data_IF_072099900198
#
_entry.id   IF_072099900198
#
_cell.length_a   1.000
_cell.length_b   1.000
_cell.length_c   1.000
_cell.angle_alpha   90.00
_cell.angle_beta   90.00
_cell.angle_gamma   90.00
#
_symmetry.space_group_name_H-M   'P 1'
#
loop_
_entity.id
_entity.type
_entity.pdbx_description
1 polymer ?
#
# COMPACT_ATOMS: atom_id res chain seq x y z
N UNK A 1 13.01 -18.40 -24.51
CA UNK A 1 13.75 -18.87 -23.18
C UNK A 1 13.23 -18.35 -21.97
N UNK A 2 12.97 -18.92 -21.40
CA UNK A 2 12.24 -18.11 -19.93
C UNK A 2 12.81 -17.42 -19.27
N UNK A 3 14.30 -18.20 -19.00
CA UNK A 3 15.44 -17.67 -18.11
C UNK A 3 15.34 -18.33 -16.75
N UNK A 4 14.15 -19.58 -16.57
CA UNK A 4 14.21 -20.15 -15.78
C UNK A 4 15.29 -21.86 -15.99
N UNK A 5 15.40 -22.57 -14.79
CA UNK A 5 16.22 -23.56 -14.71
C UNK A 5 15.18 -24.98 -15.73
N UNK A 6 16.52 -25.25 -16.75
CA UNK A 6 15.51 -26.21 -17.67
C UNK A 6 15.22 -25.16 -19.44
N UNK A 7 14.84 -24.27 -19.03
CA UNK A 7 14.78 -23.13 -19.98
C UNK A 7 15.26 -21.84 -20.23
N UNK A 8 16.84 -21.98 -20.00
CA UNK A 8 18.16 -21.32 -20.49
C UNK A 8 18.43 -21.27 -21.49
N UNK A 9 18.59 -20.29 -22.44
CA UNK A 9 19.68 -20.26 -23.32
C UNK A 9 20.80 -20.00 -23.29
N UNK A 10 22.09 -20.45 -24.53
CA UNK A 10 23.16 -20.74 -24.39
C UNK A 10 23.80 -19.02 -23.42
N UNK A 11 23.12 -18.08 -24.09
CA UNK A 11 24.16 -16.92 -23.48
C UNK A 11 23.60 -16.61 -22.06
N UNK A 12 22.07 -17.27 -21.60
CA UNK A 12 21.61 -16.91 -20.33
C UNK A 12 22.41 -17.55 -19.34
N UNK A 13 22.64 -18.90 -19.97
CA UNK A 13 23.79 -20.05 -19.07
C UNK A 13 25.00 -19.45 -19.05
N UNK A 14 25.44 -18.66 -19.95
CA UNK A 14 26.82 -18.06 -19.71
C UNK A 14 27.08 -17.17 -18.32
N UNK A 15 25.85 -15.76 -18.97
CA UNK A 15 25.67 -15.03 -17.91
C UNK A 15 25.90 -15.58 -16.41
N UNK A 16 24.83 -16.57 -16.27
CA UNK A 16 24.78 -17.02 -14.87
C UNK A 16 25.64 -17.75 -14.26
N UNK A 17 26.43 -18.29 -15.38
CA UNK A 17 28.08 -18.41 -15.07
C UNK A 17 29.08 -17.85 -14.45
N UNK A 18 29.06 -16.38 -15.34
CA UNK A 18 29.83 -15.01 -14.85
C UNK A 18 29.21 -14.64 -13.39
N UNK A 19 28.10 -14.77 -13.39
CA UNK A 19 27.32 -13.63 -12.52
C UNK A 19 27.43 -14.63 -11.14
N UNK A 20 27.49 -15.71 -10.87
CA UNK A 20 27.93 -16.73 -9.94
C UNK A 20 29.60 -16.17 -9.34
N UNK A 21 30.22 -16.41 -10.17
CA UNK A 21 31.74 -15.68 -9.98
C UNK A 21 31.86 -14.30 -9.36
N UNK A 22 31.01 -13.21 -10.15
CA UNK A 22 30.91 -12.13 -9.69
C UNK A 22 30.59 -11.63 -7.92
N UNK A 23 29.78 -13.11 -7.81
CA UNK A 23 29.60 -12.40 -6.46
C UNK A 23 29.78 -13.32 -5.44
N UNK A 24 31.09 -14.43 -5.79
CA UNK A 24 31.24 -15.46 -4.75
C UNK A 24 32.01 -14.70 -3.50
N UNK A 25 31.97 -13.88 -3.27
CA UNK A 25 32.35 -13.31 -2.01
C UNK A 25 31.26 -12.79 -1.08
N UNK A 26 30.16 -12.90 -1.99
CA UNK A 26 28.76 -12.69 -1.19
C UNK A 26 27.56 -13.99 -1.26
N UNK A 27 28.22 -15.10 -1.77
CA UNK A 27 27.48 -16.01 -1.79
C UNK A 27 26.92 -17.03 -0.87
N UNK A 28 28.19 -16.93 0.63
CA UNK A 28 27.86 -17.77 2.30
C UNK A 28 27.13 -17.26 2.42
N UNK A 29 26.67 -15.41 2.31
CA UNK A 29 25.44 -15.02 3.17
C UNK A 29 23.90 -14.79 2.35
N UNK A 30 24.12 -15.44 1.35
CA UNK A 30 22.54 -15.89 1.19
C UNK A 30 21.96 -16.98 1.61
N UNK A 31 20.39 -16.87 1.51
CA UNK A 31 19.85 -18.19 2.26
C UNK A 31 19.39 -18.96 0.95
N UNK A 32 19.66 -19.09 -0.28
CA UNK A 32 20.37 -20.10 -1.41
C UNK A 32 21.28 -19.60 -2.23
N UNK A 33 21.85 -20.71 -2.52
CA UNK A 33 23.06 -20.70 -3.80
C UNK A 33 22.59 -21.42 -4.92
N UNK A 34 21.62 -22.09 -4.81
CA UNK A 34 20.63 -22.33 -5.88
C UNK A 34 20.85 -21.40 -7.50
N UNK A 35 20.81 -22.29 -8.80
CA UNK A 35 20.51 -21.13 -9.59
C UNK A 35 19.04 -20.68 -9.90
N UNK A 36 17.82 -21.18 -9.44
CA UNK A 36 16.00 -20.79 -9.00
C UNK A 36 16.64 -19.83 -8.51
N UNK A 37 17.75 -19.16 -7.21
CA UNK A 37 17.87 -17.98 -6.49
C UNK A 37 18.71 -16.99 -7.29
N UNK A 38 19.70 -17.66 -8.06
CA UNK A 38 20.29 -16.51 -8.83
C UNK A 38 19.61 -15.89 -9.81
N UNK A 39 18.95 -16.84 -10.33
CA UNK A 39 18.06 -16.36 -11.59
C UNK A 39 16.79 -15.25 -11.57
N UNK A 40 16.50 -14.92 -10.12
CA UNK A 40 15.39 -14.18 -10.19
C UNK A 40 16.29 -12.76 -10.20
N UNK A 41 17.30 -12.76 -9.52
CA UNK A 41 18.03 -11.15 -9.72
C UNK A 41 18.62 -11.30 -11.38
N UNK A 42 18.47 -11.92 -12.05
CA UNK A 42 19.03 -11.53 -13.06
C UNK A 42 17.77 -11.75 -13.99
N UNK A 43 16.49 -12.17 -14.26
CA UNK A 43 15.47 -12.12 -14.70
C UNK A 43 14.81 -10.69 -14.32
N UNK A 44 15.10 -9.70 -13.18
CA UNK A 44 14.52 -9.10 -12.32
C UNK A 44 15.19 -7.88 -12.83
N UNK A 45 16.39 -7.78 -13.67
CA UNK A 45 17.17 -6.91 -14.66
C UNK A 45 17.50 -7.36 -15.73
N UNK A 46 16.51 -8.24 -16.52
CA UNK A 46 16.87 -8.72 -17.82
C UNK A 46 18.38 -9.07 -18.51
N UNK A 47 18.78 -9.75 -17.07
CA UNK A 47 20.42 -10.74 -17.44
C UNK A 47 21.23 -9.54 -17.58
N UNK A 48 21.05 -7.97 -17.33
CA UNK A 48 21.67 -7.30 -17.11
C UNK A 48 22.90 -7.44 -16.14
N UNK A 49 23.96 -8.33 -16.25
CA UNK A 49 24.51 -8.50 -15.44
C UNK A 49 25.35 -6.98 -14.08
N UNK A 50 25.68 -5.99 -14.49
CA UNK A 50 26.35 -5.30 -13.38
C UNK A 50 25.08 -4.38 -12.43
N UNK A 51 23.75 -4.93 -12.75
CA UNK A 51 22.83 -4.14 -12.32
C UNK A 51 21.83 -5.20 -11.46
N UNK A 52 21.97 -6.56 -11.68
CA UNK A 52 22.11 -7.64 -10.88
C UNK A 52 22.42 -7.55 -9.84
N UNK A 53 24.02 -7.65 -9.95
CA UNK A 53 25.07 -7.79 -9.07
C UNK A 53 24.95 -6.53 -7.67
N UNK A 54 24.84 -5.33 -8.35
CA UNK A 54 24.19 -4.15 -7.71
C UNK A 54 23.01 -4.22 -6.77
N UNK A 55 21.97 -4.92 -7.62
CA UNK A 55 20.91 -5.17 -6.40
C UNK A 55 20.93 -6.60 -5.45
N UNK A 56 21.65 -7.64 -6.04
CA UNK A 56 21.70 -8.62 -5.49
C UNK A 56 22.65 -8.15 -3.54
N UNK A 57 23.36 -7.39 -3.85
CA UNK A 57 24.66 -7.05 -3.03
C UNK A 57 23.45 -6.02 -1.89
N UNK A 58 22.62 -4.86 -2.22
CA UNK A 58 22.26 -4.37 -1.50
C UNK A 58 21.35 -5.36 -0.93
N UNK A 59 20.89 -6.45 -1.55
CA UNK A 59 19.79 -7.19 -0.76
C UNK A 59 20.87 -7.64 0.59
N UNK A 60 21.80 -8.52 0.57
CA UNK A 60 23.17 -9.00 1.34
C UNK A 60 23.23 -7.81 2.37
N UNK A 61 23.22 -6.41 2.22
CA UNK A 61 23.48 -5.45 3.39
C UNK A 61 21.87 -5.13 4.05
N UNK A 62 20.65 -5.53 3.26
CA UNK A 62 19.48 -5.34 4.17
C UNK A 62 19.22 -6.65 4.72
N UNK A 63 19.68 -7.88 4.21
CA UNK A 63 19.48 -9.14 4.64
C UNK A 63 20.19 -8.96 6.50
N UNK A 64 21.49 -8.32 6.45
CA UNK A 64 22.30 -8.57 7.56
C UNK A 64 21.42 -6.82 8.59
N UNK A 65 21.13 -5.76 8.16
CA UNK A 65 20.71 -5.07 8.91
C UNK A 65 18.97 -5.43 9.89
N UNK A 66 18.70 -5.94 8.64
CA UNK A 66 16.99 -6.38 9.21
C UNK A 66 17.61 -8.05 10.35
N UNK A 67 18.44 -8.46 10.52
CA UNK A 67 18.60 -10.22 11.23
C UNK A 67 18.07 -11.01 10.03
N UNK A 68 18.42 -11.23 9.11
CA UNK A 68 16.91 -12.09 8.40
C UNK A 68 17.25 -13.76 8.60
N UNK A 69 18.55 -13.22 8.66
CA UNK A 69 18.39 -15.46 9.55
C UNK A 69 17.79 -15.81 10.50
N UNK A 70 17.61 -14.95 11.75
CA UNK A 70 16.68 -15.18 12.61
C UNK A 70 15.22 -14.08 12.51
N UNK A 71 14.96 -13.62 11.50
CA UNK A 71 13.94 -13.04 11.76
C UNK A 71 12.81 -13.52 12.00
N UNK A 72 12.84 -14.55 11.78
CA UNK A 72 10.88 -15.84 12.02
C UNK A 72 11.20 -15.75 12.94
N UNK A 73 11.95 -15.89 14.23
CA UNK A 73 12.24 -15.62 15.17
C UNK A 73 11.54 -14.82 16.31
N UNK A 74 12.59 -13.45 15.39
CA UNK A 74 11.77 -12.12 16.01
C UNK A 74 10.00 -12.03 16.22
N UNK A 75 9.86 -11.69 17.63
CA UNK A 75 8.53 -10.86 17.84
C UNK A 75 8.05 -10.05 17.33
N UNK A 76 7.20 -9.65 16.73
CA UNK A 76 6.84 -8.13 16.44
C UNK A 76 6.23 -7.53 18.06
N UNK A 77 6.02 -6.03 17.72
CA UNK A 77 5.54 -5.24 19.09
C UNK A 77 3.81 -6.38 19.04
N UNK A 78 3.03 -6.30 20.39
CA UNK A 78 1.85 -6.83 20.41
C UNK A 78 1.12 -5.80 19.50
N UNK A 79 0.95 -4.57 19.47
CA UNK A 79 0.11 -3.59 18.68
C UNK A 79 -0.14 -4.39 17.17
N UNK A 80 1.17 -4.40 16.76
CA UNK A 80 1.19 -4.92 15.17
C UNK A 80 0.51 -6.42 15.21
N UNK A 81 0.84 -7.47 16.05
CA UNK A 81 0.46 -9.00 16.28
C UNK A 81 -1.27 -8.91 16.34
N UNK A 82 -1.68 -8.05 17.22
CA UNK A 82 -2.79 -7.97 17.02
C UNK A 82 -3.89 -6.72 15.98
N UNK A 83 -3.15 -6.10 15.37
CA UNK A 83 -4.03 -4.94 15.03
C UNK A 83 -3.34 -4.87 13.18
N UNK A 84 -1.95 -5.45 13.27
CA UNK A 84 -1.84 -5.19 11.65
C UNK A 84 -2.55 -6.66 10.89
N UNK A 85 -3.33 -6.37 9.73
CA UNK A 85 -3.84 -7.06 8.91
C UNK A 85 -3.19 -7.84 8.28
N UNK A 86 -3.76 -8.84 7.73
CA UNK A 86 -2.96 -10.45 6.71
C UNK A 86 -2.21 -10.98 7.72
N UNK A 87 -2.03 -11.89 6.78
CA UNK A 87 -1.56 -13.74 7.23
C UNK A 87 -1.48 -14.40 5.95
N UNK A 88 -0.77 -15.72 6.19
CA UNK A 88 -0.76 -16.77 5.24
C UNK A 88 -1.94 -17.93 5.41
N UNK A 89 -2.18 -17.95 4.43
CA UNK A 89 -3.40 -19.25 4.19
C UNK A 89 -3.79 -20.08 3.56
N UNK A 90 -3.28 -21.43 3.21
CA UNK A 90 -3.58 -22.17 2.76
C UNK A 90 -2.42 -22.00 1.21
N UNK A 91 -2.73 -23.38 0.22
CA UNK A 91 -2.03 -22.83 -1.34
C UNK A 91 -3.03 -22.66 -2.80
N UNK A 92 -2.27 -21.96 -3.51
CA UNK A 92 -2.96 -22.12 -4.83
C UNK A 92 -2.99 -23.50 -5.23
N UNK A 93 -3.49 -24.16 -6.12
CA UNK A 93 -3.59 -25.80 -6.92
C UNK A 93 -2.43 -26.13 -7.36
N UNK A 94 -1.20 -25.47 -7.52
CA UNK A 94 0.27 -25.84 -7.93
C UNK A 94 1.33 -25.71 -6.71
N UNK A 95 0.71 -25.27 -5.53
CA UNK A 95 1.18 -25.50 -4.34
C UNK A 95 2.16 -24.13 -4.03
N UNK A 96 1.95 -23.11 -4.58
CA UNK A 96 2.14 -21.88 -4.18
C UNK A 96 1.77 -21.33 -2.84
N UNK A 97 2.14 -20.77 -1.84
CA UNK A 97 1.53 -20.08 -0.71
C UNK A 97 0.64 -18.89 -0.91
N UNK A 98 -0.25 -19.34 -0.43
CA UNK A 98 -1.02 -17.38 -0.45
C UNK A 98 -1.28 -16.76 0.75
N UNK A 99 -1.02 -15.11 0.35
CA UNK A 99 -0.87 -14.45 1.37
C UNK A 99 -2.38 -13.70 1.33
N UNK A 100 -2.84 -13.21 2.37
CA UNK A 100 -4.27 -12.81 2.74
C UNK A 100 -3.71 -11.47 2.89
N UNK A 101 -4.41 -10.07 2.40
CA UNK A 101 -3.76 -8.35 3.11
C UNK A 101 -5.12 -7.84 2.97
N UNK A 102 -5.93 -7.57 4.07
CA UNK A 102 -7.26 -7.22 4.64
C UNK A 102 -7.34 -5.54 4.62
N UNK A 103 -7.53 -4.73 4.02
CA UNK A 103 -7.36 -3.13 3.88
C UNK A 103 -7.95 -2.40 4.67
N UNK A 104 -9.72 -2.94 4.80
CA UNK A 104 -10.37 -1.45 5.06
C UNK A 104 -10.71 -1.50 6.28
N UNK A 105 -10.46 -2.56 7.20
CA UNK A 105 -10.18 -2.75 8.78
C UNK A 105 -8.68 -2.26 9.55
N UNK A 106 -7.88 -1.77 8.51
CA UNK A 106 -6.71 -1.17 8.85
C UNK A 106 -6.51 -0.18 9.41
N UNK A 107 -5.98 0.12 10.91
CA UNK A 107 -6.13 1.31 11.25
C UNK A 107 -4.82 1.92 10.97
N UNK A 108 -4.22 2.20 10.36
CA UNK A 108 -2.86 2.86 9.67
C UNK A 108 -2.50 3.91 10.31
N UNK A 109 -3.18 4.99 11.19
CA UNK A 109 -2.83 5.95 11.57
C UNK A 109 -2.50 5.41 13.37
N UNK A 110 -3.57 4.49 13.89
CA UNK A 110 -3.27 4.16 15.44
C UNK A 110 -1.85 2.98 15.13
N UNK A 111 -1.55 2.26 14.32
CA UNK A 111 -0.73 1.45 14.09
C UNK A 111 0.53 2.50 13.85
N UNK A 112 1.07 3.91 12.85
CA UNK A 112 1.89 4.77 12.71
C UNK A 112 2.40 5.12 14.09
N UNK A 113 0.78 5.46 15.29
CA UNK A 113 0.70 6.13 16.52
C UNK A 113 1.41 4.97 17.80
N UNK A 114 1.53 3.69 17.12
CA UNK A 114 1.38 2.89 18.21
C UNK A 114 3.37 2.47 18.53
N UNK A 115 3.37 1.83 16.54
CA UNK A 115 4.84 1.63 16.66
C UNK A 115 5.88 2.26 15.81
N UNK A 116 6.92 1.70 15.98
CA UNK A 116 8.05 2.50 14.64
C UNK A 116 7.71 2.29 13.25
N UNK A 117 8.05 2.90 12.14
CA UNK A 117 7.89 2.21 10.96
C UNK A 117 8.89 1.41 10.81
N UNK A 118 10.39 1.12 11.57
CA UNK A 118 11.42 0.41 11.67
C UNK A 118 10.49 -1.09 11.85
N UNK A 119 9.76 -1.11 13.01
CA UNK A 119 9.28 -2.36 13.22
C UNK A 119 7.94 -3.01 12.31
N UNK A 120 7.33 -2.18 11.56
CA UNK A 120 6.18 -2.39 10.50
C UNK A 120 6.99 -3.04 9.40
N UNK A 121 8.13 -2.40 9.06
CA UNK A 121 9.35 -2.85 8.07
C UNK A 121 9.60 -4.03 8.29
N UNK A 122 10.03 -4.35 9.59
CA UNK A 122 10.74 -5.27 9.93
C UNK A 122 9.70 -6.60 10.11
N UNK A 123 8.54 -6.58 10.05
CA UNK A 123 7.35 -7.44 10.40
C UNK A 123 7.11 -7.44 8.90
N UNK A 124 6.47 -7.30 7.84
CA UNK A 124 6.56 -6.96 6.53
C UNK A 124 7.92 -8.19 5.97
N UNK A 125 9.12 -7.33 6.66
CA UNK A 125 9.99 -8.52 6.06
C UNK A 125 10.44 -9.95 6.67
N UNK A 126 9.46 -10.28 7.72
CA UNK A 126 9.71 -11.22 8.70
C UNK A 126 8.55 -12.10 7.78
N UNK A 127 7.42 -11.65 7.02
CA UNK A 127 6.35 -12.56 6.67
C UNK A 127 6.65 -12.61 5.17
N UNK A 128 8.01 -11.94 4.50
CA UNK A 128 8.41 -12.45 2.96
C UNK A 128 9.07 -13.37 3.87
N UNK A 129 9.63 -13.45 4.60
CA UNK A 129 10.80 -14.57 5.04
C UNK A 129 9.79 -15.81 5.12
N UNK A 130 9.05 -15.88 6.28
CA UNK A 130 7.84 -16.88 6.13
C UNK A 130 7.72 -17.48 5.04
N UNK A 131 7.03 -16.65 4.06
CA UNK A 131 6.33 -17.13 2.92
C UNK A 131 7.80 -17.91 1.90
N UNK A 132 8.88 -17.07 2.02
CA UNK A 132 10.16 -17.77 1.13
C UNK A 132 10.74 -19.32 1.81
N UNK A 133 10.57 -19.58 3.61
CA UNK A 133 10.73 -21.12 3.91
C UNK A 133 9.49 -21.79 3.65
N UNK A 134 8.04 -21.19 3.41
CA UNK A 134 7.13 -22.08 3.33
C UNK A 134 7.30 -22.26 1.87
N UNK A 135 7.55 -21.78 0.52
CA UNK A 135 8.04 -22.01 -1.14
C UNK A 135 9.26 -23.21 -0.58
N UNK A 136 9.99 -23.09 0.33
CA UNK A 136 11.23 -24.24 0.41
C UNK A 136 10.28 -25.53 1.08
N UNK A 137 9.62 -25.46 1.59
CA UNK A 137 8.72 -26.38 2.46
C UNK A 137 8.34 -27.38 1.51
N UNK A 138 7.18 -26.52 0.66
CA UNK A 138 6.25 -26.64 -0.72
C UNK A 138 7.22 -27.63 -1.29
N UNK A 139 8.44 -27.01 -1.52
CA UNK A 139 8.75 -27.40 -2.93
C UNK A 139 9.97 -29.01 -2.63
N UNK A 140 9.89 -29.13 -1.41
CA UNK A 140 10.42 -30.32 -1.13
C UNK A 140 9.29 -31.24 -0.88
N UNK A 141 8.34 -31.03 -0.17
CA UNK A 141 7.09 -31.57 -0.16
C UNK A 141 6.65 -32.24 -1.89
N UNK A 142 6.02 -31.55 -2.59
CA UNK A 142 6.06 -31.62 -4.16
C UNK A 142 7.06 -32.17 -5.01
N UNK A 143 8.47 -32.30 -4.55
CA UNK A 143 9.49 -32.41 -5.49
C UNK A 143 9.61 -31.65 -6.64
N UNK A 144 8.77 -30.76 -6.84
CA UNK A 144 8.99 -29.89 -7.53
C UNK A 144 9.49 -28.28 -7.03
N UNK A 145 9.98 -27.62 -7.96
CA UNK A 145 10.35 -26.03 -7.33
C UNK A 145 9.31 -24.83 -7.11
N UNK A 146 9.16 -24.53 -6.11
CA UNK A 146 7.95 -23.06 -5.79
C UNK A 146 8.98 -22.39 -5.10
N UNK A 147 8.56 -21.22 -5.76
CA UNK A 147 9.27 -20.06 -5.15
C UNK A 147 8.56 -18.60 -5.79
N UNK A 148 7.16 -19.06 -5.80
CA UNK A 148 6.06 -17.63 -6.24
C UNK A 148 5.13 -18.00 -5.05
N UNK A 149 4.85 -16.75 -4.53
CA UNK A 149 3.31 -16.85 -3.81
C UNK A 149 2.32 -15.91 -4.58
N UNK A 150 1.29 -16.54 -4.33
CA UNK A 150 -0.50 -15.50 -4.42
C UNK A 150 -0.62 -15.18 -3.28
N UNK A 151 -1.25 -13.50 -4.13
CA UNK A 151 -1.54 -12.50 -2.89
C UNK A 151 -3.00 -12.19 -2.99
N UNK A 152 -4.12 -12.16 -2.36
CA UNK A 152 -5.31 -12.13 -2.85
C UNK A 152 -5.72 -10.76 -1.63
N UNK A 153 -5.26 -9.55 -2.12
CA UNK A 153 -5.81 -8.29 -1.48
C UNK A 153 -7.15 -8.29 -1.53
N UNK A 154 -7.90 -7.91 0.20
CA UNK A 154 -9.02 -7.78 0.06
C UNK A 154 -9.34 -5.89 0.04
N UNK A 155 -10.06 -5.54 -0.84
CA UNK A 155 -10.39 -3.88 -0.53
C UNK A 155 -11.52 -3.45 -0.12
N UNK A 156 -12.05 -4.57 0.30
CA UNK A 156 -13.61 -3.85 0.88
C UNK A 156 -13.17 -3.44 2.38
N UNK A 157 -14.08 -1.70 2.14
CA UNK A 157 -13.75 -0.72 3.08
C UNK A 157 -12.70 0.25 2.96
N UNK A 158 -11.54 0.09 1.66
CA UNK A 158 -10.93 0.54 1.27
C UNK A 158 -11.50 2.07 0.82
N UNK A 159 -10.69 3.15 1.70
CA UNK A 159 -11.29 4.70 1.84
C UNK A 159 -10.55 5.53 2.14
N UNK A 160 -11.02 6.81 2.60
CA UNK A 160 -10.57 8.39 2.82
C UNK A 160 -8.87 7.98 4.10
N UNK A 161 -9.95 7.52 4.81
CA UNK A 161 -8.76 7.40 5.98
C UNK A 161 -7.18 6.34 5.47
N UNK A 162 -7.43 5.58 4.58
CA UNK A 162 -6.19 5.02 4.30
C UNK A 162 -5.08 5.69 3.32
N UNK A 163 -5.41 6.87 2.78
CA UNK A 163 -4.92 7.78 1.95
C UNK A 163 -4.22 9.35 2.80
N UNK A 164 -4.11 8.75 4.51
CA UNK A 164 -3.53 9.85 4.93
C UNK A 164 -2.03 9.68 4.47
N UNK A 165 -1.03 10.62 4.73
CA UNK A 165 -0.28 10.71 3.75
C UNK A 165 1.20 10.02 4.73
N UNK A 166 1.18 9.82 5.83
CA UNK A 166 2.44 8.70 6.62
C UNK A 166 1.86 7.75 6.28
N UNK A 167 0.87 6.83 5.94
CA UNK A 167 0.48 5.88 6.16
C UNK A 167 0.74 5.05 4.33
N UNK A 168 0.38 6.50 3.54
CA UNK A 168 0.89 5.97 2.32
C UNK A 168 2.36 5.76 1.62
N UNK A 169 3.38 6.69 2.43
CA UNK A 169 4.23 6.57 2.35
C UNK A 169 5.20 5.60 3.14
N UNK A 170 4.35 5.18 4.11
CA UNK A 170 5.11 4.11 4.73
C UNK A 170 4.28 2.71 4.22
N UNK A 171 3.51 2.67 3.58
CA UNK A 171 3.24 1.83 2.40
C UNK A 171 4.05 2.04 1.01
N UNK A 172 4.71 2.95 0.77
CA UNK A 172 5.20 2.85 -0.67
C UNK A 172 6.73 2.09 0.17
N UNK A 173 7.50 1.81 1.09
CA UNK A 173 8.14 1.76 1.48
C UNK A 173 8.40 0.03 2.04
N UNK A 174 7.19 -0.19 2.38
CA UNK A 174 7.03 -1.71 2.41
C UNK A 174 6.82 -2.36 0.71
N UNK A 175 6.12 -1.93 0.18
CA UNK A 175 6.55 -2.19 -1.86
C UNK A 175 7.71 -2.27 -2.30
N UNK A 176 8.28 -0.82 -1.82
CA UNK A 176 9.89 -0.67 -2.12
C UNK A 176 10.58 -1.87 -1.77
N UNK A 177 10.73 -1.83 -0.25
CA UNK A 177 11.36 -3.19 0.19
C UNK A 177 11.17 -4.51 -0.64
N UNK A 178 9.78 -4.75 -0.78
CA UNK A 178 9.37 -5.92 -1.45
C UNK A 178 9.56 -5.98 -2.74
N UNK A 179 10.14 -5.02 -3.42
CA UNK A 179 10.82 -4.78 -5.01
C UNK A 179 11.93 -4.97 -4.76
N UNK A 180 12.49 -4.39 -4.11
CA UNK A 180 14.29 -4.63 -4.20
C UNK A 180 14.42 -5.57 -3.34
N UNK A 181 13.98 -6.62 -2.76
CA UNK A 181 14.61 -7.51 -1.81
C UNK A 181 14.05 -9.40 -2.11
N UNK A 182 12.50 -9.11 -3.00
CA UNK A 182 12.03 -10.67 -3.20
C UNK A 182 11.96 -10.32 -4.89
N UNK A 183 12.50 -9.66 -5.70
CA UNK A 183 12.34 -10.23 -7.25
C UNK A 183 11.77 -11.42 -7.51
N UNK A 184 10.66 -11.54 -8.64
CA UNK A 184 10.51 -12.55 -9.19
C UNK A 184 9.87 -13.62 -8.15
N UNK A 185 9.06 -12.98 -7.12
CA UNK A 185 8.87 -13.78 -6.15
C UNK A 185 7.01 -13.92 -5.77
N UNK A 186 6.75 -12.73 -6.73
CA UNK A 186 4.95 -12.36 -6.75
C UNK A 186 4.39 -13.54 -8.20
N UNK A 187 3.69 -14.57 -7.95
CA UNK A 187 3.17 -15.55 -8.97
C UNK A 187 1.43 -14.61 -10.09
N UNK A 188 0.97 -13.58 -8.76
CA UNK A 188 -0.55 -13.15 -9.27
C UNK A 188 -0.69 -12.55 -7.72
N UNK A 189 -1.33 -11.42 -8.01
CA UNK A 189 -1.84 -10.72 -7.01
C UNK A 189 -3.47 -10.67 -7.25
N UNK A 190 -4.34 -10.83 -6.14
CA UNK A 190 -6.10 -10.66 -6.73
C UNK A 190 -6.20 -9.72 -5.76
N UNK A 191 -6.92 -8.25 -6.62
CA UNK A 191 -7.63 -7.22 -6.03
C UNK A 191 -9.09 -7.71 -5.96
N UNK A 192 -9.55 -7.81 -4.71
CA UNK A 192 -11.28 -8.39 -4.68
C UNK A 192 -11.87 -7.30 -3.67
N UNK A 193 -13.02 -7.02 -4.30
CA UNK A 193 -14.02 -5.85 -3.86
C UNK A 193 -13.66 -4.70 -3.35
N UNK A 194 -12.78 -4.36 -4.99
CA UNK A 194 -12.21 -2.84 -5.20
C UNK A 194 -12.99 -2.20 -4.90
N UNK A 195 -13.49 -1.07 -4.32
CA UNK A 195 -13.96 0.19 -4.25
C UNK A 195 -13.65 1.49 -4.97
N UNK A 196 -14.64 2.20 -5.47
CA UNK A 196 -14.91 3.19 -6.21
C UNK A 196 -13.39 4.06 -6.02
N UNK A 197 -13.13 4.46 -4.30
CA UNK A 197 -11.46 5.08 -4.54
C UNK A 197 -10.00 4.47 -4.81
N UNK A 198 -10.36 2.96 -5.32
CA UNK A 198 -8.96 2.12 -5.21
C UNK A 198 -8.47 3.03 -6.61
N UNK A 199 -8.64 3.28 -7.31
CA UNK A 199 -7.61 3.82 -8.91
C UNK A 199 -6.65 4.89 -8.43
N UNK A 200 -7.78 5.65 -7.34
CA UNK A 200 -6.61 6.88 -6.59
C UNK A 200 -5.74 6.41 -5.39
N UNK A 201 -5.98 5.33 -4.53
CA UNK A 201 -5.13 4.69 -4.29
C UNK A 201 -4.15 4.22 -4.91
N UNK A 202 -4.86 3.12 -5.58
CA UNK A 202 -3.35 2.27 -7.01
C UNK A 202 -2.24 3.73 -7.07
N UNK A 203 -2.73 4.82 -7.71
CA UNK A 203 -2.46 5.92 -8.32
C UNK A 203 -0.87 6.28 -7.46
N UNK A 204 -1.22 6.17 -6.10
CA UNK A 204 -0.09 6.60 -5.08
C UNK A 204 0.61 5.52 -4.28
N UNK A 205 0.38 4.62 -4.83
CA UNK A 205 1.37 3.49 -4.63
C UNK A 205 2.40 2.54 -5.94
N UNK A 206 1.50 2.55 -7.01
CA UNK A 206 1.63 1.83 -8.68
C UNK A 206 3.42 2.06 -8.72
N UNK A 207 3.86 3.68 -8.15
CA UNK A 207 5.23 3.88 -8.76
C UNK A 207 6.21 3.14 -8.15
N UNK A 208 5.68 2.85 -6.68
CA UNK A 208 6.66 1.77 -6.14
C UNK A 208 6.37 0.36 -6.84
N UNK A 209 5.76 0.02 -7.36
CA UNK A 209 5.77 -1.41 -8.26
C UNK A 209 6.41 -1.39 -9.70
N UNK A 210 7.39 -2.77 -9.52
CA UNK A 210 7.73 -3.36 -10.50
C UNK A 210 6.90 -3.07 -12.04
N UNK A 211 7.26 -3.00 -13.79
CA UNK A 211 6.39 -3.53 -14.21
C UNK A 211 5.99 -4.99 -14.22
N UNK A 212 6.98 -5.71 -14.26
CA UNK A 212 6.41 -7.26 -13.80
C UNK A 212 5.34 -7.30 -13.05
N UNK A 213 5.18 -6.41 -11.43
CA UNK A 213 4.47 -6.92 -10.43
C UNK A 213 3.25 -6.38 -10.94
N UNK A 214 2.96 -4.97 -11.77
CA UNK A 214 1.87 -4.46 -12.40
C UNK A 214 0.81 -5.35 -13.41
N UNK A 215 1.57 -6.18 -14.23
CA UNK A 215 1.39 -6.94 -15.25
C UNK A 215 0.71 -8.27 -14.37
N UNK A 216 1.01 -8.49 -13.13
CA UNK A 216 0.43 -9.67 -12.07
C UNK A 216 -1.09 -9.14 -11.19
N UNK A 217 -0.92 -7.88 -11.55
CA UNK A 217 -1.90 -7.40 -10.53
C UNK A 217 -3.61 -7.72 -11.27
N UNK A 218 -4.44 -7.96 -10.75
CA UNK A 218 -5.37 -8.50 -11.08
C UNK A 218 -6.96 -7.82 -10.29
N UNK A 219 -7.55 -6.90 -10.93
CA UNK A 219 -8.76 -6.81 -10.54
C UNK A 219 -9.94 -7.53 -10.74
N UNK A 220 -10.35 -8.27 -9.90
CA UNK A 220 -11.55 -9.13 -9.75
C UNK A 220 -13.16 -8.45 -9.83
N UNK A 221 -13.49 -8.59 -10.76
CA UNK A 221 -15.07 -8.10 -10.57
C UNK A 221 -16.47 -8.78 -9.42
N UNK A 222 -17.42 -9.16 -9.59
CA UNK A 222 -18.59 -9.28 -9.02
C UNK A 222 -18.40 -10.95 -8.33
N UNK A 223 -18.04 -11.34 -9.48
CA UNK A 223 -17.54 -12.88 -9.15
C UNK A 223 -16.20 -13.75 -8.68
N UNK A 224 -15.59 -12.47 -7.95
CA UNK A 224 -14.21 -12.90 -7.37
C UNK A 224 -14.17 -13.97 -6.78
N UNK A 225 -15.52 -14.50 -5.75
CA UNK A 225 -15.12 -15.79 -5.33
C UNK A 225 -14.90 -17.26 -6.43
N UNK A 226 -15.94 -17.10 -7.53
CA UNK A 226 -15.73 -18.14 -8.40
C UNK A 226 -14.44 -18.12 -9.29
N UNK A 227 -13.80 -16.83 -9.95
CA UNK A 227 -12.34 -16.34 -10.14
C UNK A 227 -10.85 -16.87 -8.98
N UNK A 228 -11.11 -17.05 -7.67
CA UNK A 228 -10.68 -17.58 -6.50
C UNK A 228 -10.42 -19.16 -6.66
N UNK A 229 -11.55 -19.68 -6.77
CA UNK A 229 -11.78 -20.85 -7.31
C UNK A 229 -11.09 -21.67 -8.58
N UNK A 230 -11.22 -20.79 -9.52
CA UNK A 230 -10.30 -21.16 -10.79
C UNK A 230 -9.01 -21.72 -10.14
N UNK A 231 -8.05 -21.13 -9.59
CA UNK A 231 -6.74 -20.94 -9.21
C UNK A 231 -6.68 -21.61 -7.46
N UNK A 232 -7.52 -21.72 -6.93
CA UNK A 232 -6.45 -21.76 -5.43
C UNK A 232 -8.03 -23.27 -5.50
N UNK A 233 -7.91 -24.44 -4.82
CA UNK A 233 -8.93 -25.53 -4.35
C UNK A 233 -9.76 -24.77 -3.18
N UNK A 234 -10.95 -25.01 -3.50
CA UNK A 234 -11.94 -24.61 -2.05
C UNK A 234 -11.68 -24.75 -1.27
N UNK A 235 -11.05 -26.01 -0.54
CA UNK A 235 -10.09 -26.71 0.52
C UNK A 235 -9.29 -25.73 1.43
N UNK A 236 -9.04 -25.19 0.38
CA UNK A 236 -8.01 -24.27 0.41
C UNK A 236 -7.67 -22.76 1.29
N UNK A 237 -9.22 -21.97 0.78
CA UNK A 237 -9.95 -20.57 0.67
C UNK A 237 -10.68 -21.15 1.50
N UNK A 238 -10.46 -19.66 2.45
CA UNK A 238 -11.71 -19.54 4.22
C UNK A 238 -13.18 -19.35 3.21
N UNK A 239 -13.67 -19.80 3.77
CA UNK A 239 -15.34 -20.03 3.67
C UNK A 239 -15.54 -18.35 3.42
N UNK A 240 -15.18 -17.57 4.00
CA UNK A 240 -15.07 -15.56 3.90
C UNK A 240 -14.95 -15.35 2.37
N UNK A 241 -13.85 -15.85 2.30
CA UNK A 241 -12.99 -16.16 0.37
C UNK A 241 -13.70 -16.84 -0.71
N UNK A 242 -14.95 -17.41 0.21
CA UNK A 242 -15.90 -18.79 -0.91
C UNK A 242 -15.31 -19.95 -1.31
N UNK A 243 -14.42 -20.60 -0.18
CA UNK A 243 -13.90 -21.37 0.04
C UNK A 243 -14.95 -22.58 0.93
N UNK A 244 -13.99 -23.14 1.40
CA UNK A 244 -14.49 -24.69 2.54
C UNK A 244 -13.86 -24.36 4.20
N UNK A 245 -12.50 -23.88 3.65
CA UNK A 245 -11.47 -23.67 4.53
C UNK A 245 -12.30 -23.09 6.14
N UNK A 246 -12.11 -23.88 7.06
CA UNK A 246 -12.59 -23.02 8.68
C UNK A 246 -11.41 -23.06 9.52
N UNK A 247 -11.11 -22.27 10.79
CA UNK A 247 -10.42 -22.61 11.83
C UNK A 247 -11.38 -23.83 12.48
N UNK A 248 -10.24 -24.55 13.42
CA UNK A 248 -11.04 -26.07 14.09
C UNK A 248 -12.56 -25.76 15.05
N UNK A 249 -12.62 -24.31 15.46
CA UNK A 249 -13.73 -24.31 15.76
C UNK A 249 -15.07 -24.12 14.75
N UNK A 250 -14.64 -23.99 13.83
CA UNK A 250 -15.66 -24.02 12.40
C UNK A 250 -16.17 -22.31 12.12
N UNK A 251 -15.27 -21.72 12.09
CA UNK A 251 -14.91 -19.90 12.49
C UNK A 251 -14.72 -19.62 10.67
N UNK A 252 -15.52 -18.97 9.92
CA UNK A 252 -15.51 -18.89 8.57
C UNK A 252 -13.97 -17.92 8.25
N UNK A 253 -13.84 -17.45 8.65
CA UNK A 253 -12.76 -16.44 8.64
C UNK A 253 -10.98 -16.41 8.79
N UNK A 254 -11.06 -17.76 9.20
CA UNK A 254 -9.87 -18.80 9.73
C UNK A 254 -9.06 -17.19 10.64
N UNK A 255 -9.08 -16.59 11.74
CA UNK A 255 -8.62 -15.58 12.50
C UNK A 255 -7.26 -16.64 12.87
N UNK A 256 -6.98 -17.68 12.65
CA UNK A 256 -6.00 -18.72 13.93
C UNK A 256 -4.44 -18.37 12.58
N UNK A 257 -5.44 -17.87 11.59
CA UNK A 257 -4.22 -17.36 10.09
C UNK A 257 -3.90 -16.60 9.88
N UNK A 258 -5.42 -15.80 9.47
CA UNK A 258 -5.39 -14.42 9.18
C UNK A 258 -6.05 -13.11 9.89
N UNK A 259 -5.05 -12.53 10.26
CA UNK A 259 -5.55 -11.12 10.87
C UNK A 259 -6.21 -9.78 10.12
N UNK A 260 -7.66 -9.70 11.00
CA UNK A 260 -8.54 -8.99 10.23
C UNK A 260 -8.26 -7.42 10.71
N UNK A 261 -7.10 -6.89 11.36
CA UNK A 261 -7.17 -5.54 11.94
C UNK A 261 -7.60 -5.55 13.05
N UNK A 262 -8.53 -4.37 12.89
CA UNK A 262 -9.39 -3.37 13.81
C UNK A 262 -8.62 -2.21 14.61
N UNK A 263 -9.64 -1.52 14.96
CA UNK A 263 -8.94 0.16 15.78
C UNK A 263 -7.88 -0.42 16.75
N UNK A 264 -6.67 0.60 16.47
CA UNK A 264 -5.67 0.18 17.93
C UNK A 264 -6.45 1.12 18.82
N UNK A 265 -5.97 0.48 20.11
CA UNK A 265 -6.42 0.95 21.42
C UNK A 265 -5.69 2.12 21.90
N UNK A 266 -6.19 3.22 22.27
CA UNK A 266 -5.15 4.30 22.54
C UNK A 266 -4.04 4.28 23.68
N UNK A 267 -4.70 2.80 24.68
CA UNK A 267 -3.42 2.70 25.31
C UNK A 267 -2.03 2.15 24.71
N UNK A 268 -2.02 1.90 23.43
CA UNK A 268 -0.61 1.47 22.70
C UNK A 268 -0.27 2.52 21.91
N UNK A 269 -1.13 3.47 22.18
CA UNK A 269 -0.20 5.10 21.41
C UNK A 269 0.97 5.71 22.19
N UNK A 270 2.40 5.82 21.59
CA UNK A 270 3.33 6.06 22.19
C UNK A 270 3.69 7.94 21.23
N UNK A 271 3.08 8.37 20.81
CA UNK A 271 3.06 9.22 19.84
C UNK A 271 1.37 9.72 19.70
N UNK A 272 1.54 11.31 19.74
CA UNK A 272 -0.40 11.88 19.05
C UNK A 272 -0.31 12.43 17.79
N UNK A 273 1.29 12.77 17.16
CA UNK A 273 1.38 12.83 16.13
C UNK A 273 2.65 12.60 15.25
N UNK A 274 2.76 12.84 13.90
CA UNK A 274 4.05 12.73 13.16
C UNK A 274 4.47 14.11 12.87
N UNK A 275 6.12 13.71 12.64
CA UNK A 275 7.00 15.58 12.17
C UNK A 275 6.43 15.10 10.48
N UNK A 276 5.63 16.21 10.11
CA UNK A 276 5.54 16.42 8.38
C UNK A 276 5.91 17.55 8.06
N UNK A 277 6.63 18.03 7.37
CA UNK A 277 6.60 19.30 6.34
C UNK A 277 5.38 19.77 5.70
N UNK A 278 5.71 21.04 6.24
CA UNK A 278 4.41 21.80 5.42
C UNK A 278 4.94 22.59 4.06
N UNK A 279 3.91 22.71 2.84
CA UNK A 279 4.69 23.62 1.36
C UNK A 279 4.45 24.90 2.29
N UNK A 280 3.54 25.16 3.20
CA UNK A 280 3.23 26.66 3.18
C UNK A 280 3.24 27.04 4.11
N UNK A 281 3.28 28.47 4.61
CA UNK A 281 3.12 29.37 6.28
C UNK A 281 2.66 30.67 5.09
N UNK A 282 1.65 30.87 6.25
CA UNK A 282 1.14 32.25 6.05
C UNK A 282 0.43 33.04 7.09
N UNK A 283 0.40 33.89 7.15
CA UNK A 283 0.04 35.02 8.39
C UNK A 283 -1.79 35.35 7.97
N UNK A 284 -3.17 35.10 8.88
CA UNK A 284 -4.31 35.13 8.54
C UNK A 284 -4.41 36.12 9.58
N UNK A 285 -4.46 36.96 8.99
CA UNK A 285 -4.42 38.79 9.73
C UNK A 285 -5.78 38.43 10.64
N UNK A 286 -6.02 39.09 11.83
CA UNK A 286 -7.62 39.30 12.69
C UNK A 286 -8.52 39.95 11.91
N UNK A 287 -9.56 39.45 12.07
CA UNK A 287 -10.98 39.91 10.81
C UNK A 287 -10.84 39.14 9.55
N UNK A 288 -9.97 38.42 9.16
CA UNK A 288 -9.63 38.14 8.18
C UNK A 288 -9.44 36.42 7.21
N UNK A 289 -9.51 36.20 6.59
CA UNK A 289 -9.38 34.68 6.03
C UNK A 289 -8.53 34.47 4.61
N UNK A 290 -7.69 33.53 4.65
CA UNK A 290 -6.68 33.18 3.67
C UNK A 290 -7.74 32.14 2.78
N UNK A 291 -7.32 32.09 1.85
CA UNK A 291 -8.44 31.08 0.63
C UNK A 291 -7.00 30.01 -0.11
N UNK A 292 -6.92 29.13 -0.35
CA UNK A 292 -6.66 28.42 -1.75
C UNK A 292 -7.64 27.64 -2.74
N UNK A 293 -7.33 27.71 -3.92
CA UNK A 293 -7.93 27.11 -4.97
C UNK A 293 -7.60 25.95 -5.72
N UNK A 294 -8.14 25.10 -6.16
CA UNK A 294 -7.89 24.07 -7.03
C UNK A 294 -9.16 23.89 -8.37
N UNK A 295 -9.02 23.87 -8.97
CA UNK A 295 -9.84 23.61 -10.33
C UNK A 295 -9.79 22.43 -10.50
N UNK A 296 -10.90 21.54 -10.12
CA UNK A 296 -11.15 20.18 -10.70
C UNK A 296 -11.64 20.20 -11.83
N UNK A 297 -10.91 18.98 -12.77
CA UNK A 297 -11.70 19.23 -14.28
C UNK A 297 -12.37 17.69 -14.39
N UNK A 298 -12.28 17.13 -13.65
CA UNK A 298 -12.59 15.83 -13.76
C UNK A 298 -13.40 15.22 -12.02
N UNK A 299 -14.53 13.88 -12.29
CA UNK A 299 -14.90 13.64 -10.83
C UNK A 299 -14.00 12.50 -10.23
N UNK A 300 -14.05 12.45 -8.76
CA UNK A 300 -13.21 11.11 -8.46
C UNK A 300 -11.99 11.41 -7.91
N UNK A 301 -11.31 12.59 -8.30
CA UNK A 301 -10.37 12.77 -7.71
C UNK A 301 -10.30 13.49 -6.09
N UNK A 302 -9.46 12.99 -5.01
CA UNK A 302 -9.28 13.13 -3.85
C UNK A 302 -8.71 14.62 -3.61
N UNK A 303 -9.39 15.60 -2.86
CA UNK A 303 -7.91 16.69 -2.35
C UNK A 303 -7.87 15.95 -0.23
N UNK A 304 -6.48 16.16 -0.62
CA UNK A 304 -5.82 16.31 1.19
C UNK A 304 -5.39 17.19 1.33
N UNK A 305 -5.67 17.15 2.34
CA UNK A 305 -4.97 18.74 3.18
C UNK A 305 -4.36 17.90 4.86
N UNK A 306 -3.03 19.34 4.84
CA UNK A 306 -2.90 19.12 6.32
C UNK A 306 -2.93 20.70 7.24
N UNK A 307 -2.65 20.75 7.85
CA UNK A 307 -2.56 22.20 8.30
C UNK A 307 -2.26 22.24 10.06
N UNK A 308 -1.21 22.89 10.43
CA UNK A 308 -1.00 23.81 12.02
C UNK A 308 -1.34 25.17 12.17
N UNK A 309 -1.70 25.34 13.63
CA UNK A 309 -1.60 27.00 13.69
C UNK A 309 -0.71 27.28 14.49
N UNK A 310 -0.24 28.60 15.04
CA UNK A 310 0.91 28.73 15.84
C UNK A 310 0.03 29.47 16.95
N UNK A 311 -0.36 28.44 18.44
CA UNK A 311 -0.31 29.26 19.78
C UNK A 311 -1.99 29.45 19.58
N UNK A 312 -3.15 28.89 18.66
CA UNK A 312 -4.54 29.48 18.73
C UNK A 312 -5.09 28.62 18.04
N UNK A 313 -6.29 28.59 18.02
CA UNK A 313 -7.04 27.80 17.16
C UNK A 313 -7.14 28.62 15.97
N UNK A 314 -7.84 27.83 14.24
CA UNK A 314 -8.14 28.44 13.12
C UNK A 314 -9.69 27.81 13.00
N UNK A 315 -9.87 28.70 12.19
CA UNK A 315 -11.54 28.17 11.67
C UNK A 315 -10.79 27.68 10.24
N UNK A 316 -11.30 26.36 9.76
CA UNK A 316 -11.20 25.69 8.69
C UNK A 316 -12.48 25.00 8.05
N UNK A 317 -12.57 25.50 6.72
CA UNK A 317 -13.82 24.89 5.70
C UNK A 317 -13.22 24.84 4.06
N UNK A 318 -13.78 24.17 3.57
CA UNK A 318 -14.14 23.68 2.10
C UNK A 318 -15.37 24.08 1.22
N UNK A 319 -14.72 25.07 0.31
CA UNK A 319 -16.22 25.01 -0.38
C UNK A 319 -16.16 24.69 -2.14
N UNK A 320 -17.05 25.15 -3.24
CA UNK A 320 -17.10 24.62 -4.24
C UNK A 320 -17.85 26.33 -4.82
N UNK A 321 -16.85 27.24 -5.59
CA UNK A 321 -17.12 28.11 -6.35
C UNK A 321 -18.54 28.16 -7.33
N UNK A 322 -19.14 29.18 -7.40
CA UNK A 322 -20.73 28.82 -7.98
C UNK A 322 -20.62 29.88 -8.95
N UNK A 323 -19.71 30.59 -9.05
CA UNK A 323 -19.45 31.86 -10.28
C UNK A 323 -17.75 31.58 -10.52
N UNK A 324 -17.41 31.75 -11.93
CA UNK A 324 -16.01 31.45 -12.46
C UNK A 324 -15.57 33.00 -12.51
N UNK A 325 -14.23 33.30 -11.74
CA UNK A 325 -13.51 34.90 -11.57
C UNK A 325 -12.95 35.14 -10.36
N UNK A 326 -13.72 36.31 -9.98
CA UNK A 326 -13.40 36.75 -8.81
C UNK A 326 -13.51 35.81 -7.36
N UNK A 327 -12.75 36.44 -6.01
CA UNK A 327 -12.68 36.30 -5.14
C UNK A 327 -14.11 36.34 -4.01
N UNK A 328 -15.10 35.19 -3.81
CA UNK A 328 -16.09 34.71 -3.62
C UNK A 328 -16.30 34.86 -1.76
N UNK A 329 -17.14 35.46 -1.46
CA UNK A 329 -17.21 35.23 -0.32
C UNK A 329 -17.97 34.00 0.30
N UNK A 330 -17.65 33.68 1.58
CA UNK A 330 -18.01 31.86 2.12
C UNK A 330 -19.32 31.96 2.04
N UNK A 331 -19.99 32.97 2.16
CA UNK A 331 -21.83 33.06 1.72
C UNK A 331 -22.74 32.64 0.42
N UNK A 332 -21.16 33.02 -0.32
CA UNK A 332 -21.81 32.79 -2.02
C UNK A 332 -21.16 31.86 -2.81
N UNK A 333 -20.57 30.83 -1.69
CA UNK A 333 -19.96 29.32 -2.33
C UNK A 333 -21.39 28.53 -1.90
N UNK A 334 -20.81 27.46 -2.43
CA UNK A 334 -21.46 26.07 -1.93
C UNK A 334 -20.36 25.24 -1.23
N UNK A 335 -21.45 25.31 -0.01
CA UNK A 335 -19.93 24.21 1.69
C UNK A 335 -20.12 23.14 1.19
N UNK A 336 -18.72 22.55 1.09
CA UNK A 336 -18.73 21.20 0.67
C UNK A 336 -18.08 20.41 2.18
N UNK A 337 -17.57 21.12 3.05
CA UNK A 337 -17.13 20.60 4.24
C UNK A 337 -16.96 21.97 5.08
N UNK A 338 -17.78 22.04 5.96
CA UNK A 338 -18.36 22.42 6.87
C UNK A 338 -17.29 23.24 8.00
N UNK A 339 -17.06 24.75 7.85
CA UNK A 339 -16.08 25.62 8.56
C UNK A 339 -17.14 25.18 10.23
N UNK A 340 -15.11 24.81 10.32
CA UNK A 340 -14.97 24.80 11.88
C UNK A 340 -13.66 25.25 12.68
N UNK A 341 -13.95 25.42 14.22
CA UNK A 341 -13.05 25.79 14.74
C UNK A 341 -11.58 24.42 15.19
N UNK A 342 -10.79 24.58 14.81
CA UNK A 342 -9.46 23.54 15.29
C UNK A 342 -8.83 24.06 15.86
N UNK A 343 -7.94 23.16 16.84
CA UNK A 343 -7.20 23.68 18.15
C UNK A 343 -5.67 22.88 17.16
N UNK A 344 -5.62 23.74 15.88
CA UNK A 344 -4.56 22.85 15.24
C UNK A 344 -2.88 23.32 15.93
N UNK A 345 -3.06 24.07 17.08
CA UNK A 345 -1.71 24.24 17.32
C UNK A 345 -1.21 23.18 18.74
N UNK A 346 -2.02 22.22 19.01
CA UNK A 346 -1.81 20.84 19.71
C UNK A 346 -1.40 19.52 19.08
N UNK A 347 -2.05 19.51 18.16
CA UNK A 347 -1.92 18.08 17.18
C UNK A 347 -2.23 18.85 15.46
N UNK A 348 -1.43 19.04 14.63
CA UNK A 348 -2.01 18.94 13.46
C UNK A 348 -3.12 18.19 12.83
N UNK A 349 -4.07 19.16 12.00
CA UNK A 349 -5.42 18.87 11.64
C UNK A 349 -4.89 18.01 10.05
N UNK A 350 -5.54 17.12 9.86
CA UNK A 350 -5.69 16.36 8.62
C UNK A 350 -6.82 16.04 7.73
N UNK A 351 -6.88 16.09 7.02
CA UNK A 351 -8.39 15.63 6.34
C UNK A 351 -8.24 15.10 5.03
N UNK A 352 -9.42 14.52 4.13
CA UNK A 352 -9.67 14.86 2.53
C UNK A 352 -11.02 13.85 2.58
N UNK A 353 -11.18 14.62 0.75
CA UNK A 353 -12.81 14.55 0.47
C UNK A 353 -12.38 14.75 -0.66
N UNK A 354 -13.30 13.12 -1.47
CA UNK A 354 -13.18 12.85 -2.60
C UNK A 354 -14.11 14.32 -3.88
N UNK A 355 -14.01 14.83 -4.26
CA UNK A 355 -14.24 15.56 -5.41
C UNK A 355 -15.39 14.85 -6.22
N UNK A 356 -16.40 14.69 -5.88
CA UNK A 356 -17.38 14.32 -6.91
C UNK A 356 -17.97 15.36 -8.27
N UNK A 357 -17.98 16.62 -7.94
CA UNK A 357 -18.67 17.38 -8.94
C UNK A 357 -17.04 18.52 -9.67
N UNK A 358 -16.67 18.16 -10.90
CA UNK A 358 -15.83 19.60 -10.89
C UNK A 358 -16.08 20.93 -10.78
N UNK A 359 -14.99 21.50 -10.70
CA UNK A 359 -15.31 22.94 -10.60
C UNK A 359 -14.27 23.36 -9.63
N UNK A 360 -14.17 25.04 -8.75
CA UNK A 360 -13.07 25.45 -8.29
C UNK A 360 -13.37 25.23 -6.71
N UNK A 361 -12.83 24.14 -6.17
CA UNK A 361 -12.97 24.09 -4.48
C UNK A 361 -11.82 24.68 -4.06
N UNK A 362 -12.65 25.51 -3.00
CA UNK A 362 -11.44 26.56 -2.06
C UNK A 362 -11.27 26.01 -0.53
N UNK A 363 -10.01 26.33 -0.20
CA UNK A 363 -10.12 25.96 1.10
C UNK A 363 -9.67 27.02 1.65
N UNK A 364 -10.43 27.39 2.67
CA UNK A 364 -10.20 28.51 3.19
C UNK A 364 -9.96 28.46 5.12
N UNK A 365 -8.98 29.19 5.29
CA UNK A 365 -8.71 29.80 6.93
C UNK A 365 -8.96 30.48 7.14
N UNK A 366 -9.87 30.67 8.19
CA UNK A 366 -10.84 31.71 8.50
C UNK A 366 -10.31 32.02 10.10
N UNK A 367 -9.62 33.62 9.91
CA UNK A 367 -9.30 34.14 11.14
C UNK A 367 -10.48 35.52 11.76
N UNK A 368 -11.62 35.05 11.09
CA UNK A 368 -12.62 36.77 11.18
C UNK A 368 -13.46 36.63 12.39
N UNK A 369 -13.30 35.47 13.55
CA UNK A 369 -13.59 35.70 14.76
C UNK A 369 -12.49 36.05 15.59
N UNK A 370 -11.47 36.27 15.41
CA UNK A 370 -10.46 36.96 16.34
C UNK A 370 -10.27 38.28 16.30
N UNK A 371 -10.57 39.08 17.64
CA UNK A 371 -10.66 40.51 18.29
C UNK A 371 -9.30 41.07 18.22
N UNK A 372 -8.09 40.39 18.64
CA UNK A 372 -6.88 40.50 18.60
C UNK A 372 -5.46 40.61 18.02
N UNK A 373 -5.61 38.70 17.51
CA UNK A 373 -4.32 37.94 17.00
C UNK A 373 -4.82 37.63 15.88
N UNK A 374 -3.40 38.09 15.26
CA UNK A 374 -3.15 37.15 13.63
C UNK A 374 -3.05 35.90 13.62
N UNK A 375 -3.10 35.05 13.06
CA UNK A 375 -2.54 33.31 12.97
C UNK A 375 -1.42 33.40 12.12
N UNK A 376 -0.44 32.47 12.40
CA UNK A 376 0.46 32.04 11.49
C UNK A 376 0.06 30.91 11.41
N UNK A 377 -0.15 30.23 9.73
CA UNK A 377 -0.90 29.01 9.73
C UNK A 377 0.11 28.34 8.84
N UNK A 378 1.06 26.88 9.12
CA UNK A 378 1.49 26.02 8.15
C UNK A 378 0.62 25.32 7.52
N UNK A 379 0.39 25.12 5.81
CA UNK A 379 -0.23 23.84 5.26
C UNK A 379 0.05 23.29 4.22
N UNK A 380 -0.52 22.01 4.03
CA UNK A 380 -0.05 21.30 2.85
C UNK A 380 -1.62 20.88 2.30
N UNK A 381 -1.60 21.28 0.84
CA UNK A 381 -3.05 20.93 -0.24
C UNK A 381 -2.54 19.93 -1.60
N UNK A 382 -2.89 18.73 -1.25
CA UNK A 382 -2.60 17.68 -2.44
C UNK A 382 -4.14 17.64 -3.39
N UNK A 383 -4.07 17.62 -4.92
CA UNK A 383 -4.93 16.85 -5.48
C UNK A 383 -4.41 14.95 -5.87
N UNK A 384 -5.48 14.50 -5.43
CA UNK A 384 -4.97 12.91 -5.69
C UNK A 384 -5.66 12.61 -6.91
N UNK A 385 -4.92 12.39 -7.96
CA UNK A 385 -5.86 11.85 -9.14
C UNK A 385 -5.70 10.07 -9.36
N UNK A 386 -7.17 9.78 -9.32
CA UNK A 386 -7.16 8.28 -9.80
C UNK A 386 -6.25 7.90 -10.97
N UNK A 387 -5.50 6.67 -11.20
CA UNK A 387 -5.04 5.94 -12.31
C UNK A 387 -6.03 5.66 -13.39
N UNK A 388 -6.01 6.32 -14.42
CA UNK A 388 -6.61 6.53 -15.80
C UNK A 388 -6.98 4.76 -15.88
N UNK A 389 -6.07 4.31 -15.67
CA UNK A 389 -5.95 2.39 -16.26
C UNK A 389 -6.95 1.88 -15.65
N UNK A 390 -6.58 1.67 -14.13
CA UNK A 390 -7.73 1.43 -13.06
C UNK A 390 -8.67 1.73 -12.87
N UNK A 391 -9.30 3.14 -13.23
CA UNK A 391 -10.66 3.99 -13.41
C UNK A 391 -11.25 3.03 -14.85
N UNK A 392 -11.05 2.83 -15.53
CA UNK A 392 -11.58 2.30 -16.93
C UNK A 392 -11.81 0.65 -16.47
N UNK A 393 -11.00 0.60 -15.88
CA UNK A 393 -11.45 -1.40 -15.48
C UNK A 393 -12.48 -1.32 -14.39
N UNK A 394 -12.37 -0.93 -13.24
CA UNK A 394 -13.31 -0.98 -11.99
C UNK A 394 -14.41 -0.15 -13.15
N UNK A 395 -14.52 0.86 -13.95
CA UNK A 395 -16.02 1.01 -14.45
C UNK A 395 -16.42 0.16 -15.46
N UNK A 396 -15.47 -0.44 -16.15
CA UNK A 396 -15.69 -1.76 -16.60
C UNK A 396 -16.59 -3.07 -16.15
N UNK A 397 -15.78 -3.18 -15.03
CA UNK A 397 -15.85 -4.48 -13.60
C UNK A 397 -17.25 -3.95 -13.12
N UNK A 398 -17.55 -3.40 -12.76
CA UNK A 398 -18.85 -2.84 -12.58
C UNK A 398 -19.55 -4.13 -12.06
N UNK A 399 -21.31 -3.91 -12.51
CA UNK A 399 -22.37 -5.23 -12.05
C UNK A 399 -21.61 -6.01 -13.20
N UNK A 400 -20.52 -6.42 -13.83
CA UNK A 400 -20.14 -7.50 -14.52
C UNK A 400 -19.52 -8.52 -13.78
N UNK A 401 -19.29 -9.56 -14.69
CA UNK A 401 -18.83 -11.21 -14.25
C UNK A 401 -17.11 -10.57 -15.07
N UNK A 402 -16.11 -10.69 -14.28
CA UNK A 402 -14.72 -10.95 -14.94
C UNK A 402 -13.77 -10.75 -14.28
N UNK A 403 -12.73 -10.81 -14.47
CA UNK A 403 -11.22 -9.77 -14.13
C UNK A 403 -10.25 -9.01 -15.03
N UNK A 404 -9.86 -8.17 -15.00
CA UNK A 404 -8.79 -7.61 -15.83
C UNK A 404 -7.59 -7.18 -14.94
N UNK A 405 -6.42 -6.94 -16.05
CA UNK A 405 -5.25 -6.85 -15.43
C UNK A 405 -4.88 -5.32 -15.44
N UNK A 406 -4.21 -4.87 -14.24
CA UNK A 406 -4.09 -3.16 -14.35
C UNK A 406 -3.06 -2.76 -15.23
N UNK A 407 -2.32 -3.73 -15.89
CA UNK A 407 -1.12 -3.22 -17.21
C UNK A 407 -1.27 -4.35 -18.20
N UNK A 408 -2.11 -3.46 -19.14
CA UNK A 408 -2.40 -4.28 -20.79
C UNK A 408 -1.89 -3.26 -21.65
N UNK A 409 -1.27 -1.58 -20.89
CA UNK A 409 -0.67 -1.48 -22.24
C UNK A 409 -0.04 -1.49 -23.27
N UNK A 410 -0.76 -1.59 -24.82
CA UNK A 410 0.11 -2.33 -25.72
C UNK A 410 1.40 -2.34 -26.24
#
# INVERSE_FOLDING_TARGET
>A
MSGRVGELSPQQAEVLAQFRENIKDVLPSLPSQDDYFLLKWLRARCFDLPKSEAMLRKHVEVRKRMDADNIIAWEAPEVIRKYMSGGMCGYDREGSPIWYEIIGPLDAKGLLFSASKQDLLKNKFRDCEMLRHECEKQSQKLGKKIEMVLMVYDCEGLGLKHLWKPAVEAYGELLAMFEENYPESLKRLFIVKAPKIFPVAYNLVKHFLSEDTRKKVVVLGSNWKEVLQKYIDPSQIPVEYGGTLTDPDGNPKCPSKINYGGDVPQQYYVRDQLAQPYEHTVVVNRGSSHQVEYEILAPGCVLRWQFKSEGSDVGFGVYLKTKVGERQRAGDMTEVFPTQRYNAHMVPEDGSLTCSTPGIYVLRFDNTYSYIHAKKVSYSVEVLLPDATSAQQIQQLGDKLGEVALDQSP
#
